data_IF_044924469564
#
_entry.id   IF_044924469564
#
_cell.length_a   1.000
_cell.length_b   1.000
_cell.length_c   1.000
_cell.angle_alpha   90.00
_cell.angle_beta   90.00
_cell.angle_gamma   90.00
#
_symmetry.space_group_name_H-M   'P 1'
#
loop_
_entity.id
_entity.type
_entity.pdbx_description
1 polymer ?
#
# COMPACT_ATOMS: atom_id res chain seq x y z
N UNK A 1 9.84 -5.60 -11.73
CA UNK A 1 10.08 -4.15 -10.96
C UNK A 1 10.35 -5.04 -9.36
N UNK A 2 11.30 -4.22 -8.92
CA UNK A 2 11.57 -4.60 -7.71
C UNK A 2 10.64 -4.39 -6.09
N UNK A 3 9.77 -3.44 -6.24
CA UNK A 3 9.57 -3.47 -5.12
C UNK A 3 8.18 -2.69 -6.38
N UNK A 4 6.61 -2.90 -5.41
CA UNK A 4 5.41 -1.27 -5.92
C UNK A 4 4.71 -1.59 -4.63
N UNK A 5 4.20 -0.62 -3.94
CA UNK A 5 2.77 -0.21 -3.26
C UNK A 5 1.88 0.35 -4.05
N UNK A 6 0.57 -0.06 -3.78
CA UNK A 6 -0.45 0.84 -3.83
C UNK A 6 -1.83 1.13 -3.07
N UNK A 7 -2.15 2.26 -3.03
CA UNK A 7 -2.99 2.50 -2.02
C UNK A 7 -4.26 3.27 -2.83
N UNK A 8 -5.51 3.20 -2.60
CA UNK A 8 -6.62 3.98 -2.39
C UNK A 8 -7.52 4.55 -1.02
N UNK A 9 -7.74 5.67 -1.26
CA UNK A 9 -8.04 6.19 -0.34
C UNK A 9 -9.32 7.42 -0.65
N UNK A 10 -10.52 7.13 -0.02
CA UNK A 10 -11.74 7.40 -0.21
C UNK A 10 -11.18 9.10 0.96
N UNK A 11 -11.68 10.63 0.54
CA UNK A 11 -11.99 11.88 0.71
C UNK A 11 -13.16 11.89 1.08
N UNK A 12 -13.54 12.97 1.19
CA UNK A 12 -14.77 13.42 1.02
C UNK A 12 -15.31 13.85 0.12
N UNK A 13 -14.84 14.21 -0.48
CA UNK A 13 -15.36 14.75 -2.34
C UNK A 13 -15.13 13.95 -3.49
N UNK A 14 -13.92 13.05 -3.17
CA UNK A 14 -12.77 12.22 -4.30
C UNK A 14 -12.39 10.86 -3.95
N UNK A 15 -12.07 10.27 -5.04
CA UNK A 15 -10.67 9.07 -3.91
C UNK A 15 -9.72 9.45 -5.14
N UNK A 16 -9.03 9.19 -3.65
CA UNK A 16 -7.24 9.17 -4.41
C UNK A 16 -6.56 7.90 -4.59
N UNK A 17 -5.91 7.58 -5.81
CA UNK A 17 -5.47 5.97 -5.82
C UNK A 17 -4.04 6.71 -5.90
N UNK A 18 -2.95 6.28 -5.19
CA UNK A 18 -1.73 6.20 -5.61
C UNK A 18 -0.76 4.15 -5.84
N UNK A 19 -0.32 4.90 -7.29
CA UNK A 19 0.76 3.50 -7.55
C UNK A 19 1.88 4.08 -7.66
N UNK A 20 3.12 3.78 -6.58
CA UNK A 20 4.16 3.23 -6.16
C UNK A 20 5.12 2.40 -7.47
N UNK A 21 6.26 2.65 -7.47
CA UNK A 21 7.08 1.26 -7.95
C UNK A 21 8.82 1.58 -8.03
N UNK A 22 9.30 0.73 -7.57
CA UNK A 22 10.49 0.41 -8.49
C UNK A 22 10.60 -0.52 -9.59
N UNK A 23 11.14 -0.04 -10.69
CA UNK A 23 11.48 -0.95 -11.60
C UNK A 23 12.58 -1.38 -11.53
N UNK A 24 13.10 -3.27 -12.47
CA UNK A 24 13.91 -3.78 -12.30
C UNK A 24 15.59 -2.56 -12.94
N UNK A 25 15.14 -2.02 -13.77
CA UNK A 25 15.86 -1.23 -14.12
C UNK A 25 16.30 0.22 -13.03
N UNK A 26 15.75 0.05 -11.82
CA UNK A 26 16.31 0.92 -10.83
C UNK A 26 15.13 2.65 -11.19
N UNK A 27 14.72 2.66 -12.16
CA UNK A 27 13.59 3.90 -12.35
C UNK A 27 12.54 3.88 -11.37
N UNK A 28 11.78 4.71 -11.03
CA UNK A 28 10.81 4.71 -10.35
C UNK A 28 9.40 5.82 -10.70
N UNK A 29 8.58 4.71 -10.77
CA UNK A 29 7.25 5.13 -10.83
C UNK A 29 6.85 5.59 -9.54
N UNK A 30 5.74 7.01 -9.97
CA UNK A 30 4.88 7.78 -8.68
C UNK A 30 3.65 8.48 -9.46
N UNK A 31 2.61 7.70 -9.13
CA UNK A 31 1.43 7.98 -9.97
C UNK A 31 0.48 8.29 -8.94
N UNK A 32 -0.13 9.64 -8.87
CA UNK A 32 -1.17 9.79 -8.53
C UNK A 32 -2.52 9.96 -8.57
N UNK A 33 -3.81 10.08 -8.63
CA UNK A 33 -4.92 9.91 -9.66
C UNK A 33 -6.33 10.15 -8.70
N UNK A 34 -6.51 10.97 -8.82
CA UNK A 34 -7.61 11.01 -8.28
C UNK A 34 -9.40 11.06 -9.12
N UNK A 35 -10.46 10.45 -8.45
CA UNK A 35 -11.48 9.93 -8.97
C UNK A 35 -12.57 10.81 -8.24
N UNK A 36 -13.44 11.66 -8.72
CA UNK A 36 -14.47 12.81 -8.15
C UNK A 36 -15.45 12.34 -8.08
N UNK A 37 -16.68 12.43 -7.86
CA UNK A 37 -17.96 11.74 -7.78
C UNK A 37 -18.49 12.08 -8.84
N UNK A 38 -18.33 12.85 -9.98
CA UNK A 38 -18.65 12.37 -11.47
C UNK A 38 -18.00 11.56 -12.24
N UNK A 39 -17.13 10.53 -11.69
CA UNK A 39 -16.14 9.62 -11.92
C UNK A 39 -15.27 10.53 -12.80
N UNK A 40 -14.97 11.70 -13.12
CA UNK A 40 -13.82 12.60 -13.44
C UNK A 40 -12.48 12.04 -12.77
N UNK A 41 -11.61 11.44 -14.49
CA UNK A 41 -10.04 10.95 -13.27
C UNK A 41 -9.27 12.23 -13.93
N UNK A 42 -8.32 12.43 -12.44
CA UNK A 42 -7.46 13.63 -12.83
C UNK A 42 -5.97 12.98 -12.32
N UNK A 43 -4.61 13.15 -13.11
CA UNK A 43 -3.59 12.61 -12.36
C UNK A 43 -3.62 14.25 -11.57
N UNK A 44 -2.52 13.91 -10.35
CA UNK A 44 -2.47 14.40 -9.47
C UNK A 44 -1.10 14.21 -8.77
N UNK A 45 -0.14 15.36 -8.58
CA UNK A 45 0.90 15.26 -7.60
C UNK A 45 0.80 14.65 -6.69
N UNK A 46 1.46 13.69 -6.40
CA UNK A 46 1.42 12.74 -5.10
C UNK A 46 2.37 13.32 -3.91
N UNK A 47 1.92 13.07 -2.67
CA UNK A 47 2.18 13.49 -1.37
C UNK A 47 3.19 12.71 -1.12
N UNK A 48 4.59 13.22 -0.37
CA UNK A 48 5.69 12.31 -0.41
C UNK A 48 5.38 10.84 0.51
N UNK A 49 6.09 9.67 -0.46
CA UNK A 49 6.31 8.64 0.11
C UNK A 49 6.78 9.00 1.62
N UNK A 50 5.46 8.14 2.57
CA UNK A 50 5.91 8.08 4.07
C UNK A 50 6.28 6.19 4.25
N UNK A 51 7.59 6.18 5.13
CA UNK A 51 7.96 4.58 5.57
C UNK A 51 7.11 4.49 6.99
N UNK A 52 6.03 3.05 7.00
CA UNK A 52 5.50 3.00 8.37
C UNK A 52 6.15 1.43 8.63
N UNK A 53 5.61 1.22 10.14
CA UNK A 53 6.34 -0.07 10.43
C UNK A 53 5.85 -1.24 9.46
N UNK A 54 6.66 -1.93 9.69
CA UNK A 54 7.05 -3.38 8.13
C UNK A 54 5.02 -4.61 8.67
N UNK A 55 5.32 -5.03 7.73
CA UNK A 55 4.45 -6.25 7.87
C UNK A 55 4.59 -7.46 9.38
N UNK A 56 4.13 -8.13 9.54
CA UNK A 56 4.60 -9.45 10.54
C UNK A 56 5.65 -10.55 9.57
N UNK A 57 5.25 -10.50 8.36
CA UNK A 57 6.68 -11.69 7.42
C UNK A 57 7.77 -10.28 7.09
N UNK A 58 7.78 -8.84 7.61
CA UNK A 58 8.87 -8.27 7.47
C UNK A 58 9.01 -7.35 5.99
N UNK A 59 7.67 -7.63 5.36
CA UNK A 59 7.72 -7.28 4.47
C UNK A 59 7.90 -5.08 4.58
N UNK A 60 8.17 -4.42 3.43
CA UNK A 60 8.62 -2.99 3.85
C UNK A 60 7.30 -2.69 3.40
N UNK A 61 6.63 -1.48 3.99
CA UNK A 61 5.45 -0.78 3.35
C UNK A 61 5.99 0.65 3.48
N UNK A 62 5.17 1.49 2.83
CA UNK A 62 5.32 2.59 2.46
C UNK A 62 4.14 3.25 1.54
N UNK A 63 3.84 4.30 2.14
CA UNK A 63 2.41 5.35 1.10
C UNK A 63 2.42 7.13 1.51
N UNK A 64 1.69 7.12 0.57
CA UNK A 64 1.52 8.92 0.62
C UNK A 64 1.07 9.21 1.74
N UNK A 65 1.45 10.54 2.79
CA UNK A 65 1.00 11.20 3.50
C UNK A 65 1.49 12.27 3.02
N UNK A 66 0.75 13.06 3.68
CA UNK A 66 1.07 14.77 4.30
C UNK A 66 2.34 14.98 4.92
N UNK A 67 3.70 16.10 4.97
CA UNK A 67 4.39 16.33 5.78
C UNK A 67 4.65 16.16 6.96
N UNK A 68 5.13 15.39 7.46
CA UNK A 68 4.79 15.54 9.23
C UNK A 68 3.98 14.36 9.49
N UNK A 69 3.37 14.01 8.91
CA UNK A 69 2.60 12.82 9.19
C UNK A 69 2.69 11.16 8.57
N UNK A 70 2.63 10.11 9.83
CA UNK A 70 3.17 8.84 9.90
C UNK A 70 2.02 8.04 9.22
N UNK A 71 1.41 7.51 8.23
CA UNK A 71 0.54 6.48 7.98
C UNK A 71 0.81 5.40 9.09
N UNK A 72 -0.72 4.33 9.70
CA UNK A 72 -0.87 3.46 10.72
C UNK A 72 -1.59 2.40 10.00
N UNK A 73 -1.32 1.44 10.73
CA UNK A 73 -1.86 0.39 10.00
C UNK A 73 -3.23 0.31 10.36
N UNK A 74 -4.49 -0.11 10.80
CA UNK A 74 -5.54 -0.05 11.18
C UNK A 74 -5.72 -1.36 11.32
N UNK A 75 -6.05 -2.04 10.33
CA UNK A 75 -6.28 -3.44 9.96
C UNK A 75 -5.69 -4.72 9.20
N UNK A 76 -4.90 -5.63 9.39
CA UNK A 76 -4.58 -6.37 8.39
C UNK A 76 -5.50 -7.35 7.77
N UNK A 77 -5.36 -7.00 6.15
CA UNK A 77 -6.20 -8.10 5.29
C UNK A 77 -5.53 -9.11 4.74
N UNK A 78 -4.40 -8.98 4.75
CA UNK A 78 -3.64 -9.92 4.42
C UNK A 78 -2.03 -9.68 4.45
N UNK A 79 -1.09 -11.11 5.36
CA UNK A 79 0.30 -10.90 5.04
C UNK A 79 0.68 -11.84 4.95
N UNK A 80 1.47 -11.72 4.12
CA UNK A 80 2.40 -13.06 3.16
C UNK A 80 4.09 -12.62 3.13
N UNK A 81 5.01 -13.60 3.02
CA UNK A 81 6.21 -13.59 3.29
C UNK A 81 7.02 -12.23 1.93
N UNK A 82 5.89 -11.79 0.69
CA UNK A 82 6.35 -10.71 0.15
C UNK A 82 5.47 -10.29 -0.70
N UNK A 83 4.24 -9.91 0.28
CA UNK A 83 2.97 -9.41 0.24
C UNK A 83 2.36 -8.88 1.12
N UNK A 84 1.81 -7.95 1.40
CA UNK A 84 1.14 -7.68 2.28
C UNK A 84 -0.43 -6.40 1.81
N UNK A 85 -1.86 -6.75 2.31
CA UNK A 85 -2.78 -6.13 2.32
C UNK A 85 -3.50 -5.79 3.50
N UNK A 86 -3.68 -4.57 3.79
CA UNK A 86 -4.22 -3.55 5.60
C UNK A 86 -4.85 -2.43 4.58
N UNK A 87 -5.97 -2.09 5.57
CA UNK A 87 -6.49 -0.81 6.09
C UNK A 87 -5.14 0.02 6.79
N UNK A 88 -4.93 1.01 6.08
CA UNK A 88 -4.02 2.30 6.49
C UNK A 88 -4.52 3.41 6.82
N UNK A 89 -4.36 4.39 7.87
CA UNK A 89 -4.81 5.68 7.97
C UNK A 89 -3.70 6.64 7.37
N UNK A 90 -3.94 7.51 7.02
CA UNK A 90 -2.98 8.44 6.65
C UNK A 90 -3.75 9.44 6.40
N UNK A 91 -2.67 11.04 6.20
CA UNK A 91 -3.69 11.80 5.96
C UNK A 91 -3.14 12.74 4.61
N UNK A 92 -4.47 13.07 3.87
CA UNK A 92 -4.12 13.27 2.35
C UNK A 92 -4.53 14.74 2.10
N UNK A 93 -3.84 15.77 1.68
CA UNK A 93 -4.33 17.06 1.33
C UNK A 93 -5.13 17.72 2.63
N UNK A 94 -4.32 17.73 4.06
CA UNK A 94 -4.82 18.34 4.92
C UNK A 94 -6.24 16.67 5.89
N UNK A 95 -6.77 15.89 5.01
CA UNK A 95 -8.22 15.24 5.58
C UNK A 95 -7.58 14.04 5.80
N UNK A 96 -8.03 12.89 6.60
CA UNK A 96 -7.53 12.18 7.48
C UNK A 96 -8.56 10.81 6.81
N UNK A 97 -8.16 9.98 6.10
CA UNK A 97 -8.13 8.71 5.41
C UNK A 97 -7.98 7.72 5.63
N UNK A 98 -9.12 6.62 5.97
CA UNK A 98 -8.46 5.40 5.60
C UNK A 98 -8.70 4.13 4.98
N UNK A 99 -8.03 4.05 4.12
CA UNK A 99 -7.82 3.15 2.92
C UNK A 99 -7.14 1.85 2.61
N UNK A 100 -7.40 1.44 1.60
CA UNK A 100 -6.90 -0.41 1.34
C UNK A 100 -5.02 0.12 0.99
N UNK A 101 -4.34 -0.39 1.38
CA UNK A 101 -2.66 -0.49 1.01
C UNK A 101 -2.68 -1.96 0.76
N UNK A 102 -1.45 -1.76 -0.77
CA UNK A 102 -1.24 -2.94 -0.73
C UNK A 102 0.70 -2.88 -0.82
N UNK A 103 1.56 -3.44 -0.78
CA UNK A 103 2.73 -4.07 -0.87
C UNK A 103 3.22 -5.37 -1.22
N UNK A 104 4.01 -5.11 -2.24
CA UNK A 104 4.82 -6.37 -2.88
C UNK A 104 6.25 -6.03 -3.35
N UNK A 105 6.60 -7.19 -2.83
CA UNK A 105 8.48 -7.05 -2.91
C UNK A 105 8.47 -8.23 -3.50
N UNK A 106 8.81 -8.16 -4.68
CA UNK A 106 9.24 -8.99 -5.60
C UNK A 106 11.04 -9.43 -5.95
N UNK A 107 11.84 -8.48 -5.45
CA UNK A 107 12.85 -8.84 -4.73
C UNK A 107 13.06 -10.12 -3.72
N UNK A 108 11.84 -10.35 -2.91
CA UNK A 108 11.67 -11.48 -2.08
C UNK A 108 11.43 -12.37 -2.56
N UNK A 109 10.44 -12.25 -3.43
CA UNK A 109 9.74 -12.98 -4.27
C UNK A 109 10.19 -14.38 -4.47
N UNK A 110 11.29 -13.26 -5.62
CA UNK A 110 12.37 -14.25 -6.88
C UNK A 110 13.55 -15.26 -5.60
N UNK A 111 13.36 -15.05 -4.42
CA UNK A 111 14.16 -15.90 -3.71
C UNK A 111 13.82 -17.59 -3.76
N UNK A 112 14.92 -18.15 -3.67
CA UNK A 112 14.15 -19.89 -4.05
C UNK A 112 13.59 -20.59 -2.39
N UNK A 113 14.23 -19.99 -2.02
CA UNK A 113 13.73 -20.74 -0.28
C UNK A 113 12.22 -19.81 -0.23
N UNK A 114 11.75 -19.30 -0.66
CA UNK A 114 10.51 -18.43 -0.57
C UNK A 114 9.27 -19.10 -1.60
N UNK A 115 9.71 -19.89 -2.58
CA UNK A 115 8.64 -20.53 -3.51
C UNK A 115 7.96 -21.93 -2.82
N UNK A 116 8.63 -22.58 -1.59
CA UNK A 116 7.74 -23.77 -1.51
C UNK A 116 6.44 -23.06 -0.26
N UNK A 117 7.02 -21.67 0.50
CA UNK A 117 6.19 -20.82 1.13
C UNK A 117 4.69 -20.60 0.59
N UNK A 118 4.54 -20.77 -1.24
CA UNK A 118 3.69 -19.97 -1.10
C UNK A 118 2.71 -20.95 -1.82
N UNK A 119 3.08 -22.55 -1.27
CA UNK A 119 2.25 -23.37 -1.74
C UNK A 119 1.34 -23.89 -0.38
N UNK A 120 1.67 -23.30 0.66
CA UNK A 120 1.14 -23.12 1.90
C UNK A 120 0.02 -22.02 1.90
N UNK A 121 -1.31 -22.39 2.26
CA UNK A 121 -2.50 -21.02 2.62
C UNK A 121 -1.83 -20.72 3.76
N UNK A 122 -1.67 -18.90 3.38
CA UNK A 122 -2.03 -17.69 4.39
C UNK A 122 -2.74 -17.99 5.89
N UNK A 123 -2.27 -18.23 7.01
CA UNK A 123 -3.58 -18.36 8.30
C UNK A 123 -4.62 -17.49 8.22
N UNK A 124 -5.43 -17.81 8.15
CA UNK A 124 -6.70 -16.62 8.09
C UNK A 124 -7.42 -16.36 9.32
N UNK A 125 -7.36 -15.00 10.44
CA UNK A 125 -7.86 -14.72 11.71
C UNK A 125 -9.57 -15.63 11.83
N UNK A 126 -9.73 -16.59 12.43
CA UNK A 126 -11.39 -16.75 12.87
C UNK A 126 -11.84 -15.69 13.79
N UNK A 127 -13.13 -14.88 13.52
CA UNK A 127 -13.54 -14.64 14.38
C UNK A 127 -13.51 -12.68 14.44
N UNK A 128 -13.00 -12.07 13.15
CA UNK A 128 -13.29 -10.57 13.17
C UNK A 128 -14.52 -10.56 13.69
N UNK A 129 -14.39 -8.74 14.83
CA UNK A 129 -15.17 -8.16 15.26
C UNK A 129 -14.70 -6.72 14.46
N UNK A 130 -16.01 -6.15 13.77
CA UNK A 130 -16.03 -4.82 13.41
C UNK A 130 -16.09 -3.73 14.52
#
# INVERSE_FOLDING_TARGET
FHFWTWGRFPLRDRTVCFYDATRADGSVLALGVEVDRQGEVREIEPPPLTPFPRSGWRVRRETRADPGHAPRQVMSLLDAPFYSRALVETRIGGETSVGVHEALDLTRYARPWLKPMIAFRVPRRAGWRF
#
